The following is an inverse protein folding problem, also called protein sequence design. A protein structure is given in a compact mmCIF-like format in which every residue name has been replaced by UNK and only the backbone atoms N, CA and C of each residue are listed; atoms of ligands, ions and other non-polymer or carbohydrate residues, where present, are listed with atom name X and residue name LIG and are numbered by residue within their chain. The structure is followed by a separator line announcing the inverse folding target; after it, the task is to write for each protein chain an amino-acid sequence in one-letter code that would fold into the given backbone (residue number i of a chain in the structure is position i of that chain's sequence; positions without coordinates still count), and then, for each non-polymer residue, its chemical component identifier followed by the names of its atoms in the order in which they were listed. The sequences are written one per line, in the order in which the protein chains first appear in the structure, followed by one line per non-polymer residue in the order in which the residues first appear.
data_IF_814043627703
#
_entry.id   IF_814043627703
#
_cell.length_a   1.000
_cell.length_b   1.000
_cell.length_c   1.000
_cell.angle_alpha   90.00
_cell.angle_beta   90.00
_cell.angle_gamma   90.00
#
_symmetry.space_group_name_H-M   'P 1'
#
loop_
_entity.id
_entity.type
_entity.pdbx_description
1 polymer ?
#
# COMPACT_ATOMS: atom_id res chain seq x y z
N UNK A 1 -37.17 -27.92 -34.75
CA UNK A 1 -36.32 -29.07 -34.79
C UNK A 1 -35.11 -28.69 -33.63
N UNK A 2 -34.75 -29.81 -32.85
CA UNK A 2 -33.79 -29.90 -31.98
C UNK A 2 -32.85 -30.03 -32.86
N UNK A 3 -31.80 -29.52 -33.26
CA UNK A 3 -30.41 -30.11 -34.45
C UNK A 3 -29.88 -31.09 -33.27
N UNK A 4 -29.83 -32.61 -34.06
CA UNK A 4 -29.06 -33.17 -33.19
C UNK A 4 -27.24 -33.01 -33.44
N UNK A 5 -26.90 -32.85 -32.15
CA UNK A 5 -25.59 -32.35 -32.03
C UNK A 5 -24.43 -33.69 -31.99
N UNK A 6 -23.83 -34.10 -32.21
CA UNK A 6 -23.15 -34.78 -32.62
C UNK A 6 -22.52 -35.28 -31.63
N UNK A 7 -22.62 -36.49 -31.32
CA UNK A 7 -22.23 -37.14 -29.99
C UNK A 7 -20.70 -36.34 -28.86
N UNK A 8 -20.08 -36.56 -30.06
CA UNK A 8 -18.49 -36.05 -30.18
C UNK A 8 -18.51 -34.55 -29.80
N UNK A 9 -19.16 -33.79 -29.90
CA UNK A 9 -19.40 -32.32 -29.51
C UNK A 9 -20.17 -32.47 -28.56
N UNK A 10 -21.10 -32.92 -28.25
CA UNK A 10 -21.51 -33.22 -26.83
C UNK A 10 -21.01 -33.78 -25.54
N UNK A 11 -19.43 -34.79 -26.05
CA UNK A 11 -18.52 -35.32 -24.75
C UNK A 11 -17.81 -34.05 -25.06
N UNK A 12 -17.33 -33.53 -25.84
CA UNK A 12 -16.16 -32.11 -25.60
C UNK A 12 -16.50 -31.24 -24.80
N UNK A 13 -18.03 -30.61 -24.70
CA UNK A 13 -18.36 -29.79 -24.02
C UNK A 13 -18.40 -30.15 -22.35
N UNK A 14 -19.21 -31.37 -22.28
CA UNK A 14 -19.04 -31.78 -21.14
C UNK A 14 -17.37 -31.81 -20.23
N UNK A 15 -16.73 -32.25 -21.22
CA UNK A 15 -15.15 -32.23 -20.73
C UNK A 15 -14.56 -30.59 -20.53
N UNK A 16 -15.04 -29.99 -21.49
CA UNK A 16 -14.77 -28.38 -20.98
C UNK A 16 -15.49 -27.87 -20.37
N UNK A 17 -16.74 -28.07 -19.85
CA UNK A 17 -17.79 -27.52 -18.51
C UNK A 17 -17.28 -28.43 -17.38
N UNK A 18 -16.70 -29.69 -17.24
CA UNK A 18 -15.99 -30.29 -15.81
C UNK A 18 -14.40 -29.71 -15.58
N UNK A 19 -13.82 -29.27 -16.77
CA UNK A 19 -12.98 -28.64 -17.11
C UNK A 19 -12.64 -26.55 -16.01
N UNK A 20 -13.64 -26.58 -16.42
CA UNK A 20 -13.64 -25.05 -16.18
C UNK A 20 -14.60 -25.22 -14.64
N UNK A 21 -15.25 -26.17 -14.15
CA UNK A 21 -15.76 -26.14 -13.09
C UNK A 21 -14.40 -26.42 -11.85
N UNK A 22 -13.31 -27.50 -12.08
CA UNK A 22 -12.52 -27.86 -11.56
C UNK A 22 -11.28 -26.50 -11.61
N UNK A 23 -10.93 -25.54 -12.52
CA UNK A 23 -10.23 -24.31 -12.81
C UNK A 23 -10.38 -23.51 -11.80
N UNK A 24 -12.00 -23.65 -12.00
CA UNK A 24 -13.05 -22.18 -11.12
C UNK A 24 -12.78 -22.30 -9.32
N UNK A 25 -12.45 -23.59 -8.75
CA UNK A 25 -12.51 -23.94 -7.55
C UNK A 25 -10.94 -23.14 -7.35
N UNK A 26 -10.34 -23.14 -8.08
CA UNK A 26 -9.10 -22.35 -7.24
C UNK A 26 -9.57 -20.89 -5.51
N UNK A 27 -9.00 -21.16 -4.52
CA UNK A 27 -9.15 -20.36 -3.52
C UNK A 27 -8.08 -19.93 -3.56
N UNK A 28 -7.91 -18.33 -2.06
CA UNK A 28 -7.44 -17.32 -2.55
C UNK A 28 -6.10 -17.94 -2.05
N UNK A 29 -5.88 -18.66 -1.14
CA UNK A 29 -4.46 -19.58 -0.63
C UNK A 29 -3.62 -20.44 -1.60
N UNK A 30 -4.26 -20.82 -2.87
CA UNK A 30 -3.51 -21.18 -3.65
C UNK A 30 -2.64 -20.65 -4.48
N UNK A 31 -3.01 -18.95 -4.27
CA UNK A 31 -2.65 -18.49 -4.73
C UNK A 31 -1.32 -17.40 -4.02
N UNK A 32 -1.77 -17.59 -2.70
CA UNK A 32 -0.64 -17.03 -2.00
C UNK A 32 0.69 -17.41 -1.95
N UNK A 33 1.07 -18.76 -1.85
CA UNK A 33 2.62 -19.35 -2.48
C UNK A 33 3.25 -18.41 -3.81
N UNK A 34 2.68 -18.11 -4.63
CA UNK A 34 3.02 -17.75 -6.15
C UNK A 34 3.42 -15.91 -5.92
N UNK A 35 2.28 -15.46 -5.22
CA UNK A 35 2.32 -14.20 -4.66
C UNK A 35 3.39 -13.98 -3.46
N UNK A 36 3.53 -14.59 -2.69
CA UNK A 36 4.83 -14.63 -1.85
C UNK A 36 5.95 -14.92 -2.42
N UNK A 37 5.88 -15.78 -3.21
CA UNK A 37 7.49 -16.10 -4.04
C UNK A 37 7.78 -15.16 -4.91
N UNK A 38 6.46 -14.34 -5.99
CA UNK A 38 6.59 -12.78 -6.44
C UNK A 38 7.52 -12.05 -5.61
N UNK A 39 7.02 -11.46 -4.41
CA UNK A 39 7.48 -10.45 -3.40
C UNK A 39 8.87 -10.75 -3.28
N UNK A 40 9.28 -11.50 -3.14
CA UNK A 40 10.62 -11.90 -3.02
C UNK A 40 11.25 -11.75 -4.17
N UNK A 41 11.18 -11.50 -5.14
CA UNK A 41 11.66 -11.10 -6.82
C UNK A 41 11.77 -10.31 -6.84
N UNK A 42 10.51 -8.97 -6.89
CA UNK A 42 10.42 -8.10 -7.35
C UNK A 42 9.72 -7.22 -6.21
N UNK A 43 10.80 -6.11 -5.82
CA UNK A 43 10.27 -5.05 -4.74
C UNK A 43 9.00 -3.88 -5.00
N UNK A 44 8.92 -3.67 -6.38
CA UNK A 44 8.13 -3.05 -6.71
C UNK A 44 6.66 -3.60 -6.23
N UNK A 45 6.26 -4.52 -6.30
CA UNK A 45 5.27 -5.79 -6.09
C UNK A 45 5.39 -5.92 -4.52
N UNK A 46 6.16 -6.08 -3.81
CA UNK A 46 6.17 -5.23 -2.68
C UNK A 46 5.46 -4.35 -2.06
N UNK A 47 5.88 -3.27 -2.79
CA UNK A 47 5.49 -1.72 -2.54
C UNK A 47 4.23 -1.75 -2.64
N UNK A 48 3.70 -2.25 -3.80
CA UNK A 48 2.25 -1.91 -4.32
C UNK A 48 1.20 -3.05 -3.45
N UNK A 49 1.76 -3.95 -3.06
CA UNK A 49 0.73 -4.30 -1.84
C UNK A 49 0.78 -4.51 -0.94
N UNK A 50 1.95 -3.77 -0.35
CA UNK A 50 1.49 -2.50 0.77
C UNK A 50 0.93 -1.72 1.24
N UNK A 51 0.88 -0.98 -0.03
CA UNK A 51 -0.03 0.50 -0.21
C UNK A 51 -1.61 0.25 -0.52
N UNK A 52 -1.88 -1.03 -1.52
CA UNK A 52 -3.26 -1.99 -1.16
C UNK A 52 -3.51 -2.13 0.55
N UNK A 53 -2.67 -2.95 0.75
CA UNK A 53 -3.17 -4.01 2.24
C UNK A 53 -3.22 -2.92 3.36
N UNK A 54 -2.14 -1.91 3.84
CA UNK A 54 -2.33 -1.54 4.61
C UNK A 54 -3.76 -0.72 5.45
N UNK A 55 -3.84 -0.05 4.14
CA UNK A 55 -5.30 0.70 4.37
C UNK A 55 -6.72 -0.22 4.99
N UNK A 56 -6.59 -1.36 4.30
CA UNK A 56 -7.65 -2.36 4.65
C UNK A 56 -7.20 -2.45 6.04
N UNK A 57 -6.17 -3.14 6.31
CA UNK A 57 -5.91 -3.40 7.60
C UNK A 57 -6.27 -2.24 9.16
N UNK A 58 -5.39 -1.18 8.54
CA UNK A 58 -5.66 -0.16 9.18
C UNK A 58 -7.11 -0.12 9.76
N UNK A 59 -7.61 0.19 8.59
CA UNK A 59 -9.38 0.36 8.94
C UNK A 59 -10.20 -0.81 9.98
N UNK A 60 -9.56 -1.74 10.08
CA UNK A 60 -9.84 -2.88 10.80
C UNK A 60 -9.88 -2.99 11.87
N UNK A 61 -8.76 -1.78 12.48
CA UNK A 61 -8.14 -1.24 13.85
C UNK A 61 -9.48 -0.37 14.35
N UNK A 62 -9.63 -0.66 16.24
CA UNK A 62 -10.63 0.22 16.23
C UNK A 62 -9.94 1.33 17.04
N UNK A 63 -10.90 2.45 17.19
CA UNK A 63 -10.18 4.13 17.18
C UNK A 63 -8.82 4.34 17.49
N UNK A 64 -9.34 3.04 19.14
CA UNK A 64 -8.08 3.50 20.59
C UNK A 64 -6.97 3.00 20.45
N UNK A 65 -6.83 1.94 19.08
CA UNK A 65 -6.01 0.88 18.63
C UNK A 65 -4.97 1.90 17.57
N UNK A 66 -5.81 2.94 16.87
CA UNK A 66 -5.15 3.60 16.09
C UNK A 66 -4.90 5.01 16.27
N UNK A 67 -5.04 5.43 17.10
CA UNK A 67 -4.25 6.67 18.72
C UNK A 67 -3.13 6.00 18.91
N UNK A 68 -3.34 4.48 19.60
CA UNK A 68 -2.14 4.31 20.38
C UNK A 68 -1.17 3.95 19.12
N UNK A 69 -1.33 3.48 18.70
CA UNK A 69 -0.06 3.35 17.17
C UNK A 69 0.79 3.93 16.68
N UNK A 70 0.47 5.38 16.48
CA UNK A 70 0.66 6.94 16.03
C UNK A 70 2.23 6.89 16.71
N UNK A 71 2.28 6.63 17.90
CA UNK A 71 3.78 7.35 18.93
C UNK A 71 5.08 5.48 18.08
N UNK A 72 4.74 4.25 18.28
CA UNK A 72 5.49 3.40 17.49
C UNK A 72 6.05 3.47 15.93
N UNK A 73 4.40 4.24 15.18
CA UNK A 73 4.73 4.37 13.44
C UNK A 73 5.85 5.24 13.53
N UNK A 74 5.63 6.33 14.29
CA UNK A 74 6.63 7.51 14.56
C UNK A 74 8.08 6.95 14.58
N UNK A 75 7.72 6.47 15.70
CA UNK A 75 9.45 5.64 16.49
C UNK A 75 10.21 4.61 15.75
N UNK A 76 9.30 4.06 14.10
CA UNK A 76 9.63 3.04 13.77
C UNK A 76 10.28 3.99 12.37
N UNK A 77 9.39 4.76 11.51
CA UNK A 77 9.93 5.79 10.49
C UNK A 77 11.06 6.71 10.90
N UNK A 78 11.41 6.96 12.38
CA UNK A 78 12.35 7.67 12.57
C UNK A 78 13.53 6.81 12.95
N UNK A 79 13.78 5.85 12.15
CA UNK A 79 14.78 4.88 12.80
C UNK A 79 16.06 5.13 11.85
N UNK A 80 17.29 5.33 12.53
CA UNK A 80 18.67 5.54 11.55
C UNK A 80 18.98 4.33 10.29
N UNK A 81 18.72 3.33 11.06
CA UNK A 81 19.22 2.29 9.80
C UNK A 81 18.05 2.06 8.49
N UNK A 82 17.36 2.84 7.90
CA UNK A 82 16.53 3.05 7.33
C UNK A 82 17.34 3.77 6.33
N UNK A 83 18.68 4.67 6.61
CA UNK A 83 19.74 5.41 5.72
C UNK A 83 20.02 4.36 4.71
N UNK A 84 20.89 3.31 5.12
CA UNK A 84 21.01 2.25 4.68
C UNK A 84 20.07 1.43 3.21
N UNK A 85 19.30 1.54 3.01
CA UNK A 85 18.45 1.53 2.23
C UNK A 85 18.07 2.46 1.59
N UNK A 86 18.46 4.11 1.63
CA UNK A 86 17.69 5.29 1.20
C UNK A 86 18.25 5.65 -0.88
N UNK A 87 18.83 4.88 -0.45
CA UNK A 87 19.12 4.61 -2.29
C UNK A 87 18.10 4.01 -3.25
N UNK A 88 17.88 3.45 -2.58
CA UNK A 88 16.79 2.27 -3.26
C UNK A 88 15.88 2.77 -3.24
N UNK A 89 15.40 2.07 -4.59
CA UNK A 89 13.75 2.82 -5.51
C UNK A 89 12.77 1.46 -5.70
N UNK A 90 11.96 1.23 -5.38
CA UNK A 90 11.34 1.65 -3.91
C UNK A 90 12.02 1.45 -2.82
N UNK A 91 11.58 1.86 -1.80
CA UNK A 91 12.59 2.05 -0.43
C UNK A 91 11.12 1.56 0.51
N UNK A 92 11.46 1.14 1.60
CA UNK A 92 10.87 1.07 2.59
C UNK A 92 9.80 2.10 3.34
N UNK A 93 10.75 3.43 3.11
CA UNK A 93 9.89 4.36 4.08
C UNK A 93 9.25 4.71 2.71
N UNK A 94 9.21 4.95 1.72
CA UNK A 94 8.18 5.42 0.94
C UNK A 94 7.18 4.00 0.47
N UNK A 95 7.01 2.89 0.86
CA UNK A 95 5.82 2.28 1.32
C UNK A 95 5.42 2.55 2.48
N UNK A 96 5.84 2.44 3.62
CA UNK A 96 4.78 2.78 4.62
C UNK A 96 4.18 4.46 4.33
N UNK A 97 5.21 5.25 3.90
CA UNK A 97 4.44 6.81 3.58
C UNK A 97 2.97 6.70 3.23
N UNK A 98 3.36 6.23 1.75
CA UNK A 98 2.31 5.81 0.58
C UNK A 98 1.27 5.54 1.40
N UNK A 99 1.32 3.76 2.02
CA UNK A 99 0.01 3.33 3.00
C UNK A 99 -0.09 4.33 3.73
N UNK A 100 0.51 5.03 4.42
CA UNK A 100 -0.23 6.08 5.44
C UNK A 100 -0.92 6.87 5.03
N UNK A 101 -0.61 7.43 3.49
CA UNK A 101 -0.97 8.90 3.15
C UNK A 101 -2.27 8.51 2.79
N UNK A 102 -2.89 7.48 2.01
CA UNK A 102 -4.05 6.99 1.06
C UNK A 102 -4.54 5.89 2.54
N UNK A 103 -4.54 6.02 3.68
CA UNK A 103 -5.09 5.40 4.99
C UNK A 103 -6.19 6.33 5.21
N UNK A 104 -7.66 5.36 5.92
CA UNK A 104 -8.65 6.58 6.42
C UNK A 104 -9.48 5.78 7.88
N UNK A 105 -9.59 6.39 8.71
CA UNK A 105 -8.72 7.57 9.02
C UNK A 105 -7.20 7.73 9.41
N UNK A 106 -6.50 8.64 8.29
CA UNK A 106 -5.23 8.66 8.24
C UNK A 106 -4.08 9.02 9.44
N UNK A 107 -2.97 8.06 9.40
CA UNK A 107 -2.69 8.21 10.91
C UNK A 107 -2.05 9.48 10.94
N UNK A 108 -1.96 9.68 12.23
CA UNK A 108 -1.14 11.06 12.62
C UNK A 108 0.30 11.41 13.06
N UNK A 109 0.92 11.57 11.74
CA UNK A 109 2.24 11.87 11.64
C UNK A 109 2.75 13.19 11.73
N UNK A 110 3.75 13.47 12.56
CA UNK A 110 4.18 15.17 12.49
C UNK A 110 4.45 15.88 11.10
N UNK A 111 4.44 16.71 10.95
CA UNK A 111 4.54 17.52 9.53
C UNK A 111 6.58 17.34 9.36
N UNK A 112 7.13 18.06 10.42
CA UNK A 112 8.46 17.88 10.53
C UNK A 112 9.38 16.39 9.86
N UNK A 113 8.38 15.39 10.71
CA UNK A 113 8.74 13.36 9.80
C UNK A 113 8.67 13.86 8.69
N UNK A 114 7.31 13.93 8.34
CA UNK A 114 6.50 13.52 7.01
C UNK A 114 7.86 14.49 5.91
N UNK A 115 8.28 15.70 6.50
CA UNK A 115 9.52 16.25 5.12
C UNK A 115 10.44 16.45 5.15
N UNK A 116 11.39 15.29 6.42
CA UNK A 116 12.20 14.52 6.25
C UNK A 116 12.80 13.21 5.63
N UNK A 117 11.53 12.45 6.08
CA UNK A 117 10.84 11.70 5.26
C UNK A 117 11.16 11.17 4.16
N UNK A 118 10.23 12.94 3.11
CA UNK A 118 10.57 13.34 1.58
C UNK A 118 11.19 13.54 0.97
N UNK A 119 12.05 14.37 1.84
CA UNK A 119 14.24 15.04 1.40
C UNK A 119 14.92 13.51 1.77
N UNK A 120 14.63 13.05 2.43
CA UNK A 120 15.91 12.21 2.73
C UNK A 120 15.77 10.50 1.79
N UNK A 121 14.34 10.71 2.23
CA UNK A 121 14.13 9.22 1.46
C UNK A 121 13.55 9.38 0.11
N UNK A 122 13.56 10.35 -0.76
CA UNK A 122 12.99 10.51 -2.31
C UNK A 122 11.13 10.24 -2.48
N UNK A 123 11.23 10.84 -0.97
CA UNK A 123 9.38 10.56 -0.71
C UNK A 123 8.52 11.99 -1.06
N UNK A 124 9.01 12.91 -2.01
CA UNK A 124 8.77 13.96 -2.19
C UNK A 124 7.29 14.01 -2.73
N UNK A 125 6.66 13.18 -3.40
CA UNK A 125 5.58 12.71 -4.45
C UNK A 125 4.45 12.14 -3.22
N UNK A 126 4.92 11.57 -2.39
CA UNK A 126 3.98 11.27 -1.22
C UNK A 126 3.77 12.62 -0.18
N UNK A 127 4.84 12.94 0.29
CA UNK A 127 5.17 13.89 1.17
C UNK A 127 4.45 15.18 0.82
N UNK A 128 4.57 16.07 -0.12
CA UNK A 128 3.98 17.23 -0.40
C UNK A 128 2.44 17.03 -0.27
N UNK A 129 1.91 15.79 -0.95
CA UNK A 129 0.61 16.45 -1.41
C UNK A 129 0.00 15.89 0.11
N UNK A 130 0.61 14.65 0.53
CA UNK A 130 0.16 14.82 2.26
C UNK A 130 0.14 16.06 2.86
N UNK A 131 1.09 17.14 2.89
CA UNK A 131 1.39 18.19 4.06
C UNK A 131 0.27 19.03 2.86
N UNK A 132 0.35 19.30 2.14
CA UNK A 132 -1.04 20.28 1.49
C UNK A 132 -2.35 20.01 1.85
N UNK A 133 -2.53 18.38 2.10
CA UNK A 133 -3.65 18.16 2.86
C UNK A 133 -4.26 18.74 3.91
N UNK A 134 -2.69 18.66 5.12
CA UNK A 134 -2.88 19.19 5.92
C UNK A 134 -2.77 20.63 6.37
N UNK A 135 -1.73 21.59 5.59
CA UNK A 135 -2.50 22.46 5.73
C UNK A 135 -4.14 23.24 5.76
N UNK A 136 -4.89 22.07 4.69
CA UNK A 136 -6.21 22.74 4.63
C UNK A 136 -6.81 22.11 5.23
N UNK A 137 -6.24 21.48 6.49
CA UNK A 137 -7.10 20.29 7.54
C UNK A 137 -7.43 20.99 8.56
N UNK A 138 -5.72 22.16 8.86
CA UNK A 138 -5.22 22.44 10.27
C UNK A 138 -4.58 24.22 10.35
N UNK A 139 -5.40 24.83 9.71
CA UNK A 139 -5.33 26.16 9.07
C UNK A 139 -3.69 27.03 9.96
N UNK A 140 -4.32 26.28 11.57
CA UNK A 140 -3.29 27.17 12.24
C UNK A 140 -2.26 26.35 13.15
N UNK A 141 -2.17 25.46 12.12
CA UNK A 141 -0.78 24.66 12.61
C UNK A 141 0.20 25.10 11.67
N UNK A 142 0.79 26.09 11.92
CA UNK A 142 2.31 26.60 10.97
C UNK A 142 3.10 25.60 10.58
N UNK A 143 3.56 24.59 11.22
CA UNK A 143 4.27 23.73 11.34
C UNK A 143 4.09 23.05 9.94
N UNK A 144 2.87 22.40 9.57
CA UNK A 144 2.51 22.15 8.54
C UNK A 144 2.51 23.02 7.37
N UNK A 145 2.53 24.17 7.18
CA UNK A 145 2.73 25.19 6.16
C UNK A 145 4.41 25.38 6.31
N UNK A 146 4.88 25.44 7.03
CA UNK A 146 6.72 25.44 7.45
C UNK A 146 7.66 24.37 6.57
N UNK A 147 6.99 22.77 7.00
CA UNK A 147 7.42 22.16 6.58
C UNK A 147 7.32 21.26 4.92
N UNK A 148 6.12 22.38 4.61
CA UNK A 148 5.42 21.74 2.88
C UNK A 148 6.25 23.23 2.46
N UNK A 149 6.47 24.18 2.62
CA UNK A 149 7.30 25.50 1.87
C UNK A 149 8.41 25.04 2.00
N UNK A 150 9.19 24.23 3.09
CA UNK A 150 10.43 24.07 2.92
C UNK A 150 11.26 22.47 2.29
N UNK A 151 10.00 21.79 1.96
CA UNK A 151 9.44 21.26 0.60
C UNK A 151 9.72 21.71 -1.14
N UNK A 152 9.14 22.71 -0.96
CA UNK A 152 9.16 23.41 -2.40
C UNK A 152 10.33 23.97 -2.48
N UNK A 153 11.02 24.15 -1.62
CA UNK A 153 12.12 24.99 -2.11
C UNK A 153 13.47 24.41 -2.02
N UNK A 154 13.10 22.87 -2.43
CA UNK A 154 14.66 22.21 -2.39
C UNK A 154 14.26 21.74 -4.20
#
# INVERSE_FOLDING_TARGET
ARADVAPEVVDMLTQHVDFLQKTGQLRVRDMMVAVREYLHADTHMAYHLWVLMFPIVWATLEKVQQVTLAKPIIALLSKEYHHRQASARPNVVQAMLDGIAVSQPQPKIPPELIKFLGKTYNAWQIAIPLLESHVVMFPNDTRCFDSLVELYKR
#
